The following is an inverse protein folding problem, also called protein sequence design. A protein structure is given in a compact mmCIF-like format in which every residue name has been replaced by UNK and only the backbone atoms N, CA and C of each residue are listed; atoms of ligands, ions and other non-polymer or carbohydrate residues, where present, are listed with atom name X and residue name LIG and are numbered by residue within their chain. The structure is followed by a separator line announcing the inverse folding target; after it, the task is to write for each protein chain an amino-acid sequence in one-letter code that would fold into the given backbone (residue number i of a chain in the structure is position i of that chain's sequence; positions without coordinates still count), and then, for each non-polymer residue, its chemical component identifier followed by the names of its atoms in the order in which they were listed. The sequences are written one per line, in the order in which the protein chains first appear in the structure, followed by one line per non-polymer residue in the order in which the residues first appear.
data_IF_220824867736
#
_entry.id   IF_220824867736
#
_cell.length_a   1.000
_cell.length_b   1.000
_cell.length_c   1.000
_cell.angle_alpha   90.00
_cell.angle_beta   90.00
_cell.angle_gamma   90.00
#
_symmetry.space_group_name_H-M   'P 1'
#
loop_
_entity.id
_entity.type
_entity.pdbx_description
1 polymer ?
#
# COMPACT_ATOMS: atom_id res chain seq x y z
N UNK A 1 29.52 10.64 13.36
CA UNK A 1 29.90 9.98 12.06
C UNK A 1 28.32 9.95 12.05
N UNK A 2 27.49 10.28 11.91
CA UNK A 2 25.88 10.84 11.39
C UNK A 2 25.45 9.85 10.46
N UNK A 3 25.05 8.18 10.05
CA UNK A 3 24.82 7.54 9.30
C UNK A 3 23.73 8.10 8.67
N UNK A 4 24.34 7.51 6.98
CA UNK A 4 23.21 7.81 6.03
C UNK A 4 22.09 6.78 6.38
N UNK A 5 20.47 7.57 6.41
CA UNK A 5 19.58 7.30 5.96
C UNK A 5 18.68 7.30 4.94
N UNK A 6 18.47 5.92 4.78
CA UNK A 6 17.48 5.69 3.28
C UNK A 6 16.34 5.38 3.12
N UNK A 7 15.27 6.36 2.51
CA UNK A 7 13.79 5.59 3.25
C UNK A 7 13.11 4.55 1.86
N UNK A 8 12.27 4.21 2.36
CA UNK A 8 11.34 3.05 1.69
C UNK A 8 10.41 2.80 2.12
N UNK A 9 9.11 3.15 1.49
CA UNK A 9 7.75 3.00 2.29
C UNK A 9 7.41 1.41 1.37
N UNK A 10 6.10 0.76 1.98
CA UNK A 10 5.38 -0.36 1.37
C UNK A 10 4.09 -0.22 1.50
N UNK A 11 3.08 -0.20 1.20
CA UNK A 11 1.60 0.17 0.87
C UNK A 11 0.75 -1.15 1.54
N UNK A 12 -0.09 -1.61 1.91
CA UNK A 12 -0.78 -2.66 1.84
C UNK A 12 -2.23 -2.37 1.93
N UNK A 13 -2.88 -3.36 1.52
CA UNK A 13 -4.25 -3.66 1.41
C UNK A 13 -5.10 -4.80 1.85
N UNK A 14 -5.32 -4.87 3.94
CA UNK A 14 -5.79 -5.75 4.44
C UNK A 14 -4.72 -6.94 5.17
N UNK A 15 -5.44 -7.81 5.79
CA UNK A 15 -4.81 -8.71 6.43
C UNK A 15 -4.85 -10.61 5.43
N UNK A 16 -3.59 -10.97 5.23
CA UNK A 16 -3.60 -12.51 4.47
C UNK A 16 -3.17 -13.48 5.31
N UNK A 17 -3.78 -14.90 4.95
CA UNK A 17 -3.02 -16.16 5.61
C UNK A 17 -2.25 -17.12 4.00
N UNK A 18 -1.50 -17.78 5.10
CA UNK A 18 -0.31 -18.10 3.49
C UNK A 18 -0.66 -19.54 2.76
N UNK A 19 -0.50 -19.34 1.74
CA UNK A 19 -0.37 -20.27 0.95
C UNK A 19 0.70 -19.54 -0.77
N UNK A 20 0.78 -20.80 -1.13
CA UNK A 20 2.15 -20.65 -2.47
C UNK A 20 1.60 -19.26 -3.40
N UNK A 21 2.78 -18.65 -3.24
CA UNK A 21 2.70 -17.35 -4.55
C UNK A 21 3.19 -17.55 -5.86
N UNK A 22 2.68 -17.21 -6.68
CA UNK A 22 3.11 -16.78 -8.18
C UNK A 22 3.79 -15.35 -7.77
N UNK A 23 5.13 -15.12 -8.11
CA UNK A 23 5.83 -14.16 -7.79
C UNK A 23 5.61 -12.84 -8.93
N UNK A 24 4.10 -12.75 -9.35
CA UNK A 24 4.13 -11.17 -10.19
C UNK A 24 3.76 -10.52 -9.29
N UNK A 25 5.31 -9.32 -9.88
CA UNK A 25 5.41 -8.00 -9.60
C UNK A 25 5.57 -7.43 -10.98
N UNK A 26 5.14 -5.44 -10.85
CA UNK A 26 5.93 -4.91 -12.29
C UNK A 26 6.43 -3.44 -11.70
N UNK A 27 7.26 -3.21 -12.67
CA UNK A 27 8.51 -1.90 -12.55
C UNK A 27 7.47 -0.79 -12.56
N UNK A 28 7.97 0.15 -11.82
CA UNK A 28 6.35 1.54 -12.06
C UNK A 28 7.53 2.44 -12.97
N UNK A 29 7.08 3.03 -14.02
CA UNK A 29 7.42 3.96 -14.67
C UNK A 29 7.79 5.13 -14.07
N UNK A 30 9.45 5.53 -13.88
CA UNK A 30 9.66 6.54 -14.02
C UNK A 30 9.68 7.83 -14.81
N UNK A 31 9.51 8.96 -14.91
CA UNK A 31 9.72 10.40 -16.20
C UNK A 31 10.71 11.01 -15.54
N UNK A 32 11.65 11.42 -16.21
CA UNK A 32 12.62 11.97 -15.70
C UNK A 32 11.95 13.64 -15.89
N UNK A 33 10.70 13.99 -16.15
CA UNK A 33 10.23 15.14 -16.21
C UNK A 33 9.08 15.07 -15.36
N UNK A 34 8.56 14.13 -14.23
CA UNK A 34 7.41 14.89 -13.34
C UNK A 34 8.66 14.35 -12.02
N UNK A 35 8.22 15.77 -11.45
CA UNK A 35 8.36 15.87 -9.92
C UNK A 35 7.24 15.61 -9.28
N UNK A 36 6.44 14.62 -8.94
CA UNK A 36 5.15 14.48 -8.20
C UNK A 36 5.67 13.15 -7.55
N UNK A 37 5.72 13.54 -6.63
CA UNK A 37 6.03 12.34 -5.09
C UNK A 37 5.11 11.92 -4.30
N UNK A 38 4.43 10.77 -3.30
CA UNK A 38 3.84 10.85 -2.83
C UNK A 38 3.55 11.63 -1.56
N UNK A 39 4.98 12.44 -1.37
CA UNK A 39 4.73 13.45 0.15
C UNK A 39 4.47 14.67 -0.28
N UNK A 40 3.58 15.10 -2.24
CA UNK A 40 3.03 16.10 -2.37
C UNK A 40 1.36 15.98 -1.96
N UNK A 41 1.45 14.53 -1.73
CA UNK A 41 0.20 14.10 -1.31
C UNK A 41 -0.50 14.22 0.08
N UNK A 42 -1.25 15.40 0.37
CA UNK A 42 -1.73 15.54 2.09
C UNK A 42 -2.62 14.64 2.23
N UNK A 43 -2.29 13.63 2.87
CA UNK A 43 -3.30 12.14 3.36
C UNK A 43 -4.24 12.87 4.23
N UNK A 44 -5.01 13.40 3.91
CA UNK A 44 -5.76 14.52 4.85
C UNK A 44 -6.12 14.00 6.14
N UNK A 45 -5.94 12.64 7.12
CA UNK A 45 -6.39 11.49 7.91
C UNK A 45 -4.82 10.90 7.84
N UNK A 46 -3.85 11.21 7.70
CA UNK A 46 -2.58 10.59 9.17
C UNK A 46 -2.90 10.61 10.07
N UNK A 47 -3.76 11.99 10.69
CA UNK A 47 -3.87 12.59 11.40
C UNK A 47 -4.53 12.29 12.63
N UNK A 48 -5.59 11.09 12.39
CA UNK A 48 -7.01 10.42 12.59
C UNK A 48 -6.18 9.36 13.70
N UNK A 49 -5.40 8.78 13.22
CA UNK A 49 -4.11 7.62 13.51
C UNK A 49 -3.24 7.77 14.29
N UNK A 50 -2.49 9.18 13.98
CA UNK A 50 -1.57 9.61 14.26
C UNK A 50 -1.35 10.87 14.49
N UNK A 51 -2.40 11.55 15.12
CA UNK A 51 -2.53 13.59 15.22
C UNK A 51 -1.13 14.36 15.04
N UNK A 52 0.24 13.31 15.63
CA UNK A 52 1.24 14.37 15.18
C UNK A 52 2.25 13.64 14.12
N UNK A 53 2.03 12.70 13.11
CA UNK A 53 2.71 12.60 12.32
C UNK A 53 2.02 12.33 10.51
N UNK A 54 3.27 12.84 9.58
CA UNK A 54 2.77 12.81 8.40
C UNK A 54 3.66 11.78 7.54
N UNK A 55 3.47 11.54 6.38
CA UNK A 55 4.12 10.93 5.45
C UNK A 55 5.89 10.58 5.65
N UNK A 56 5.76 12.11 5.63
CA UNK A 56 7.13 12.66 6.01
C UNK A 56 8.12 12.43 6.86
N UNK A 57 7.56 11.53 8.15
CA UNK A 57 8.14 11.50 9.24
C UNK A 57 9.14 9.74 9.13
N UNK A 58 8.51 9.41 8.13
CA UNK A 58 8.97 7.72 7.75
C UNK A 58 10.25 7.57 6.83
N UNK A 59 10.98 7.96 7.09
CA UNK A 59 12.73 8.53 6.48
C UNK A 59 13.64 7.40 6.28
N UNK A 60 13.28 6.18 6.95
CA UNK A 60 14.34 4.84 6.50
C UNK A 60 13.71 3.50 6.02
N UNK A 61 12.53 2.96 6.78
CA UNK A 61 11.46 2.30 6.21
C UNK A 61 10.39 2.53 6.64
N UNK A 62 9.26 2.20 6.04
CA UNK A 62 7.84 2.11 6.81
C UNK A 62 6.73 1.01 6.20
N UNK A 63 6.19 0.89 6.64
CA UNK A 63 4.91 -0.05 6.24
C UNK A 63 3.80 1.18 6.91
N UNK A 64 3.23 1.32 5.58
CA UNK A 64 1.65 1.97 5.48
C UNK A 64 0.32 0.99 5.28
N UNK A 65 -0.36 0.99 5.76
CA UNK A 65 -1.59 0.06 5.43
C UNK A 65 -3.00 0.74 5.26
N UNK A 66 -3.60 0.82 4.23
CA UNK A 66 -5.28 1.28 4.11
C UNK A 66 -6.09 0.32 3.54
N UNK A 67 -7.01 0.33 4.96
CA UNK A 67 -8.16 -0.51 4.88
C UNK A 67 -8.59 0.15 3.71
N UNK A 68 -9.45 -1.07 2.91
CA UNK A 68 -10.74 -0.89 1.67
C UNK A 68 -11.73 -1.65 1.46
N UNK A 69 -12.71 -1.50 1.32
CA UNK A 69 -13.51 -2.75 1.64
C UNK A 69 -14.45 -3.17 0.21
N UNK A 70 -13.73 -2.46 -0.91
CA UNK A 70 -14.19 -2.55 -2.40
C UNK A 70 -13.66 -4.35 -3.01
N UNK A 71 -13.41 -5.35 -2.02
CA UNK A 71 -12.98 -6.31 -2.80
C UNK A 71 -13.49 -7.81 -1.50
N UNK A 72 -14.21 -8.18 -2.00
CA UNK A 72 -14.97 -9.38 -1.08
C UNK A 72 -15.83 -8.52 0.02
N UNK A 73 -16.03 -7.15 0.08
CA UNK A 73 -16.31 -7.05 1.56
C UNK A 73 -15.62 -7.46 2.83
N UNK A 74 -14.31 -7.59 2.76
CA UNK A 74 -13.79 -7.96 4.15
C UNK A 74 -13.36 -6.87 4.46
N UNK A 75 -13.57 -5.90 4.39
CA UNK A 75 -13.16 -4.52 5.70
C UNK A 75 -14.42 -3.92 6.11
N UNK A 76 -15.41 -4.87 6.47
CA UNK A 76 -16.60 -4.24 7.01
C UNK A 76 -16.93 -3.29 8.29
N UNK A 77 -15.59 -2.75 8.87
CA UNK A 77 -15.37 -1.66 9.88
C UNK A 77 -15.73 -0.77 9.75
N UNK A 78 -17.09 -0.40 10.27
CA UNK A 78 -17.33 1.41 10.06
C UNK A 78 -16.03 2.08 10.00
N UNK A 79 -15.36 2.20 11.30
CA UNK A 79 -13.92 3.02 11.35
C UNK A 79 -12.57 2.36 11.70
N UNK A 80 -11.82 2.96 12.40
CA UNK A 80 -10.55 2.87 12.99
C UNK A 80 -10.79 1.78 14.38
N UNK A 81 -11.62 2.29 15.07
CA UNK A 81 -11.41 1.30 16.11
C UNK A 81 -12.01 0.05 16.22
N UNK A 82 -13.14 -0.29 15.34
CA UNK A 82 -13.88 -1.50 14.83
C UNK A 82 -12.80 -2.48 14.08
N UNK A 83 -12.12 -1.75 12.87
CA UNK A 83 -10.98 -2.16 12.29
C UNK A 83 -9.84 -2.70 13.12
N UNK A 84 -9.09 -1.62 14.05
CA UNK A 84 -8.17 -2.54 15.25
C UNK A 84 -8.69 -3.77 16.00
N UNK A 85 -10.16 -3.31 16.61
CA UNK A 85 -10.76 -4.80 17.06
C UNK A 85 -11.15 -5.68 16.03
N UNK A 86 -10.98 -5.68 14.95
CA UNK A 86 -11.26 -7.13 14.50
C UNK A 86 -9.68 -8.00 14.32
N UNK A 87 -8.58 -6.92 14.10
CA UNK A 87 -7.57 -6.85 14.01
C UNK A 87 -7.11 -7.92 15.37
N UNK A 88 -6.87 -7.05 16.51
CA UNK A 88 -7.09 -7.46 17.42
C UNK A 88 -7.27 -8.77 18.50
N UNK A 89 -8.67 -9.05 18.11
CA UNK A 89 -9.75 -9.67 18.87
C UNK A 89 -10.36 -10.70 17.68
N UNK A 90 -10.41 -10.72 16.59
CA UNK A 90 -11.24 -11.65 15.86
C UNK A 90 -9.96 -12.71 14.44
N UNK A 91 -9.20 -11.82 14.08
CA UNK A 91 -8.54 -11.92 12.86
C UNK A 91 -7.25 -10.85 12.62
N UNK A 92 -6.04 -11.45 13.02
CA UNK A 92 -5.89 -12.21 13.14
C UNK A 92 -5.74 -13.01 14.85
N UNK A 93 -6.52 -11.70 15.68
CA UNK A 93 -6.31 -12.37 17.06
C UNK A 93 -5.21 -12.41 17.91
N UNK A 94 -5.67 -12.98 18.87
CA UNK A 94 -4.51 -13.21 20.46
C UNK A 94 -3.53 -11.99 20.51
N UNK A 95 -4.47 -10.76 20.93
CA UNK A 95 -4.23 -9.44 20.93
C UNK A 95 -2.43 -8.87 20.18
N UNK A 96 -2.74 -9.44 19.07
CA UNK A 96 -1.97 -8.68 18.22
C UNK A 96 -2.35 -7.65 17.85
N UNK A 97 -1.34 -6.52 17.66
CA UNK A 97 -1.37 -5.27 17.11
C UNK A 97 -0.18 -4.66 16.25
N UNK A 98 -0.24 -4.29 15.29
CA UNK A 98 0.24 -3.89 13.93
C UNK A 98 1.40 -2.95 14.09
N UNK A 99 2.24 -3.03 14.03
CA UNK A 99 3.63 -2.24 14.99
C UNK A 99 3.91 -0.91 13.71
N UNK A 100 2.87 -0.60 12.59
CA UNK A 100 2.84 0.20 11.55
C UNK A 100 1.32 1.00 11.53
N UNK A 101 1.45 2.30 10.88
CA UNK A 101 0.30 2.86 10.86
C UNK A 101 -0.74 2.06 9.82
N UNK A 102 -1.58 1.96 10.35
CA UNK A 102 -3.12 1.74 9.74
C UNK A 102 -3.82 3.01 9.81
N UNK A 103 -4.39 3.42 8.65
CA UNK A 103 -4.81 4.42 8.27
C UNK A 103 -6.34 4.66 7.64
N UNK A 104 -7.17 5.54 8.02
CA UNK A 104 -8.37 5.85 7.53
C UNK A 104 -8.96 4.53 6.12
N UNK A 105 -9.85 4.15 6.70
CA UNK A 105 -10.52 3.19 5.34
C UNK A 105 -11.05 4.12 4.42
N UNK A 106 -10.46 3.95 3.28
CA UNK A 106 -10.31 4.54 1.73
C UNK A 106 -10.41 3.53 0.44
N UNK A 107 -11.61 4.48 -0.42
CA UNK A 107 -11.20 3.49 -1.72
C UNK A 107 -10.23 3.76 -2.62
N UNK A 108 -9.82 2.62 -3.51
CA UNK A 108 -8.56 2.65 -3.78
C UNK A 108 -9.00 2.59 -5.90
N UNK A 109 -9.99 2.04 -6.25
CA UNK A 109 -10.75 1.86 -7.73
C UNK A 109 -11.33 2.96 -7.63
N UNK A 110 -12.44 3.15 -8.88
CA UNK A 110 -13.61 3.84 -9.28
C UNK A 110 -13.48 5.19 -9.00
N UNK A 111 -14.34 5.65 -9.08
CA UNK A 111 -14.34 7.77 -9.34
C UNK A 111 -14.17 8.17 -8.15
N UNK A 112 -14.65 7.36 -6.98
CA UNK A 112 -14.61 7.89 -5.31
C UNK A 112 -13.29 7.25 -4.74
N UNK A 113 -12.59 6.89 -5.67
CA UNK A 113 -10.90 6.00 -5.07
C UNK A 113 -9.99 7.27 -4.49
N UNK A 114 -8.94 7.09 -3.68
CA UNK A 114 -8.27 8.24 -2.69
C UNK A 114 -7.38 8.60 -3.96
N UNK A 115 -7.15 9.56 -4.29
CA UNK A 115 -5.86 10.13 -5.02
C UNK A 115 -4.88 9.80 -5.19
N UNK A 116 -4.03 9.72 -3.70
CA UNK A 116 -2.98 8.80 -4.07
C UNK A 116 -2.89 7.53 -4.56
N UNK A 117 -4.24 6.65 -4.49
CA UNK A 117 -3.98 5.23 -4.93
C UNK A 117 -4.31 5.97 -6.72
N UNK A 118 -4.64 6.63 -7.09
CA UNK A 118 -4.82 7.56 -8.55
C UNK A 118 -3.23 7.73 -8.74
N UNK A 119 -2.39 8.59 -8.30
CA UNK A 119 -1.32 8.55 -8.46
C UNK A 119 -0.09 6.96 -8.53
N UNK A 120 -0.55 6.17 -7.59
CA UNK A 120 0.24 5.01 -7.31
C UNK A 120 0.08 4.27 -9.03
N UNK A 121 -1.40 4.18 -9.32
CA UNK A 121 -1.64 3.24 -10.30
C UNK A 121 -1.19 3.44 -12.00
N UNK A 122 -1.21 5.36 -11.36
CA UNK A 122 -1.05 5.81 -12.91
C UNK A 122 0.99 5.60 -13.28
N UNK A 123 1.67 5.35 -12.05
CA UNK A 123 3.16 5.21 -12.19
C UNK A 123 3.44 3.44 -12.81
N UNK A 124 2.50 2.93 -11.90
CA UNK A 124 2.89 1.28 -11.78
C UNK A 124 1.77 0.56 -12.48
N UNK A 125 2.17 -0.29 -13.67
CA UNK A 125 1.05 -1.26 -14.46
C UNK A 125 0.43 -2.20 -13.30
N UNK A 126 -0.84 -2.64 -13.41
CA UNK A 126 -1.14 -4.12 -12.89
C UNK A 126 -0.70 -5.03 -12.95
N UNK A 127 -0.21 -5.96 -11.74
CA UNK A 127 1.00 -7.25 -12.06
C UNK A 127 0.20 -8.19 -12.96
N UNK A 128 -1.59 -8.01 -12.84
CA UNK A 128 -2.15 -9.05 -13.23
C UNK A 128 -2.91 -8.87 -14.22
N UNK A 129 -3.35 -9.13 -15.30
CA UNK A 129 -3.68 -9.28 -16.50
C UNK A 129 -5.48 -9.07 -15.88
N UNK A 130 -6.03 -10.19 -15.07
CA UNK A 130 -7.35 -10.34 -15.12
C UNK A 130 -7.36 -10.31 -13.55
N UNK A 131 -8.97 -9.44 -13.56
CA UNK A 131 -9.73 -9.17 -12.37
C UNK A 131 -10.08 -10.19 -11.88
N UNK A 132 -10.15 -10.05 -10.45
CA UNK A 132 -11.44 -11.46 -9.61
C UNK A 132 -12.57 -11.51 -10.39
N UNK A 133 -13.80 -12.01 -10.36
CA UNK A 133 -14.67 -12.11 -10.47
C UNK A 133 -15.77 -11.12 -10.53
N UNK A 134 -16.47 -10.69 -11.48
CA UNK A 134 -16.93 -8.79 -10.81
C UNK A 134 -17.93 -9.38 -9.46
N UNK A 135 -18.91 -10.24 -9.27
CA UNK A 135 -19.18 -9.33 -8.34
C UNK A 135 -19.03 -10.46 -6.68
N UNK A 136 -17.19 -9.63 -6.85
CA UNK A 136 -16.65 -10.14 -5.52
C UNK A 136 -15.84 -8.59 -5.51
N UNK A 137 -16.27 -7.43 -6.42
CA UNK A 137 -15.61 -6.50 -7.00
C UNK A 137 -16.85 -4.77 -6.76
N UNK A 138 -16.50 -4.36 -5.48
CA UNK A 138 -17.72 -3.50 -5.43
C UNK A 138 -17.52 -2.19 -5.16
N UNK A 139 -17.13 -1.59 -6.78
CA UNK A 139 -17.37 -0.45 -7.72
C UNK A 139 -17.49 -0.64 -9.58
N UNK A 140 -17.57 0.61 -9.45
CA UNK A 140 -18.61 0.05 -10.62
C UNK A 140 -17.89 0.08 -12.61
N UNK A 141 -16.60 1.01 -12.55
CA UNK A 141 -15.71 1.07 -13.74
C UNK A 141 -14.34 0.54 -13.50
N UNK A 142 -14.47 -0.22 -13.97
CA UNK A 142 -12.73 -1.37 -14.06
C UNK A 142 -12.21 -0.51 -15.00
N UNK A 143 -10.55 0.20 -14.55
CA UNK A 143 -9.97 0.31 -15.26
C UNK A 143 -8.38 -0.46 -15.35
N UNK A 144 -7.67 -0.31 -16.53
CA UNK A 144 -6.82 -1.17 -16.39
C UNK A 144 -5.69 -1.32 -15.88
N UNK A 145 -5.37 -0.25 -14.89
CA UNK A 145 -4.60 -0.47 -13.74
C UNK A 145 -4.95 -0.79 -12.28
N UNK A 146 -6.52 -0.74 -12.46
CA UNK A 146 -6.95 -0.90 -10.56
C UNK A 146 -5.90 -2.24 -10.12
N UNK A 147 -6.29 -2.10 -8.50
CA UNK A 147 -6.16 -2.75 -8.00
C UNK A 147 -7.07 -4.36 -7.89
N UNK A 148 -6.26 -5.23 -8.02
CA UNK A 148 -6.86 -6.66 -8.40
C UNK A 148 -7.14 -7.25 -6.66
N UNK A 149 -6.99 -7.09 -5.71
CA UNK A 149 -7.30 -7.63 -5.09
C UNK A 149 -6.63 -7.06 -3.59
N UNK A 150 -7.30 -7.35 -2.40
CA UNK A 150 -6.66 -6.90 -1.27
C UNK A 150 -5.26 -7.60 -0.85
N UNK A 151 -4.25 -7.14 -0.48
CA UNK A 151 -3.07 -7.16 -0.59
C UNK A 151 -1.65 -6.70 -1.66
N UNK A 152 -2.74 -6.08 -2.65
CA UNK A 152 -1.50 -5.66 -3.60
C UNK A 152 -0.56 -4.69 -3.10
N UNK A 153 0.59 -4.29 -3.29
CA UNK A 153 1.86 -3.51 -3.29
C UNK A 153 2.05 -2.94 -3.50
N UNK A 154 2.83 -1.71 -3.24
CA UNK A 154 3.58 -0.58 -3.90
C UNK A 154 4.92 -0.40 -3.02
N UNK A 155 6.01 -0.65 -3.41
CA UNK A 155 7.25 -0.07 -2.85
C UNK A 155 7.59 1.38 -3.53
N UNK A 156 7.56 2.12 -2.55
CA UNK A 156 8.50 3.43 -3.39
C UNK A 156 9.74 3.99 -2.43
N UNK A 157 10.37 4.79 -3.49
CA UNK A 157 11.56 5.32 -3.01
C UNK A 157 11.80 6.00 -2.07
N UNK A 158 13.03 7.16 -2.00
CA UNK A 158 13.21 7.78 -0.60
C UNK A 158 12.26 9.24 -1.16
N UNK A 159 12.61 9.32 -2.27
CA UNK A 159 12.02 10.46 -3.20
C UNK A 159 10.78 10.80 -3.29
N UNK A 160 10.22 9.89 -2.41
CA UNK A 160 8.66 9.58 -2.58
C UNK A 160 8.22 9.08 -3.91
N UNK A 161 8.87 8.34 -4.81
CA UNK A 161 8.53 8.13 -6.43
C UNK A 161 7.88 6.17 -6.03
N UNK A 162 7.06 6.02 -6.66
CA UNK A 162 6.54 4.59 -7.14
C UNK A 162 7.71 3.53 -7.65
N UNK A 163 8.33 2.44 -7.12
CA UNK A 163 9.18 1.63 -7.51
C UNK A 163 8.79 0.15 -8.33
N UNK A 164 8.06 -0.11 -7.43
CA UNK A 164 7.33 -1.31 -7.89
C UNK A 164 5.86 -1.75 -7.56
N UNK A 165 5.68 -2.26 -8.03
CA UNK A 165 3.66 -2.87 -7.82
C UNK A 165 4.10 -4.41 -7.90
N UNK A 166 3.54 -4.83 -6.92
CA UNK A 166 3.50 -6.77 -6.60
C UNK A 166 1.94 -7.23 -5.86
N UNK A 167 1.88 -8.20 -6.56
CA UNK A 167 0.69 -9.09 -6.69
C UNK A 167 0.08 -9.52 -5.15
N UNK A 168 -1.09 -8.87 -4.71
CA UNK A 168 -2.07 -9.62 -3.45
C UNK A 168 -0.89 -10.87 -3.11
N UNK A 169 -0.72 -11.74 -3.91
CA UNK A 169 -0.50 -13.07 -3.57
C UNK A 169 1.15 -13.51 -3.07
N UNK A 170 1.97 -12.10 -3.55
CA UNK A 170 3.23 -12.01 -3.48
C UNK A 170 3.44 -12.10 -1.99
N UNK A 171 4.88 -13.16 -1.29
CA UNK A 171 5.01 -13.25 0.01
C UNK A 171 5.60 -11.88 0.37
N UNK A 172 5.63 -11.28 1.52
CA UNK A 172 6.36 -10.53 2.25
C UNK A 172 8.07 -10.77 1.98
N UNK A 173 8.28 -11.60 2.19
CA UNK A 173 10.36 -11.73 2.28
C UNK A 173 10.34 -11.82 0.93
N UNK A 174 9.78 -11.93 -0.01
CA UNK A 174 10.47 -12.21 -1.82
C UNK A 174 10.31 -10.49 -1.96
N UNK A 175 9.98 -9.65 -1.65
CA UNK A 175 10.05 -7.95 -1.45
C UNK A 175 11.81 -7.57 -0.71
N UNK A 176 11.84 -8.53 0.20
CA UNK A 176 13.10 -8.13 0.95
C UNK A 176 14.25 -7.13 0.08
N UNK A 177 14.60 -8.15 -1.19
CA UNK A 177 15.49 -7.83 -1.95
C UNK A 177 15.76 -6.32 -2.35
N UNK A 178 14.35 -6.25 -2.97
CA UNK A 178 13.62 -4.96 -3.32
C UNK A 178 14.19 -3.84 -2.41
N UNK A 179 13.63 -3.92 -1.19
CA UNK A 179 13.77 -2.92 0.31
C UNK A 179 15.34 -3.02 -0.10
N UNK A 180 15.74 -3.92 0.31
CA UNK A 180 16.92 -3.52 0.61
C UNK A 180 18.46 -3.08 -0.23
N UNK A 181 17.54 -3.30 -1.54
CA UNK A 181 18.62 -2.43 -2.58
C UNK A 181 18.03 -0.75 -2.48
N UNK A 182 16.61 -0.34 -2.72
CA UNK A 182 16.28 1.11 -2.17
C UNK A 182 17.32 1.66 -0.78
N UNK A 183 17.25 1.00 0.05
CA UNK A 183 18.19 1.20 1.20
C UNK A 183 19.42 1.55 1.10
N UNK A 184 19.86 1.25 0.16
CA UNK A 184 21.42 0.69 -0.22
C UNK A 184 21.84 1.80 -1.49
N UNK A 185 20.76 2.16 -1.96
CA UNK A 185 20.99 3.52 -2.64
C UNK A 185 21.62 4.51 -2.25
N UNK A 186 22.80 5.22 -2.93
CA UNK A 186 23.45 6.52 -2.46
C UNK A 186 22.68 7.37 -3.00
N UNK A 187 22.23 8.02 -1.62
CA UNK A 187 21.87 9.96 -2.10
C UNK A 187 22.39 10.60 -3.47
N UNK A 188 21.94 10.26 -4.38
CA UNK A 188 22.41 11.25 -5.72
C UNK A 188 22.48 12.77 -5.32
#
# INVERSE_FOLDING_TARGET
MTGLFASTLLLLCGFLAPGLAHEAKTACYHSRRNNASIYDYRVETLSKYFPDKDIQDYKDFALLAFPCNQFGMQEPGAGEEEILNGIRYVRPGNDFQPTFPVFAKINVNGEDEHELYTYLKRYCPAPDKFFRAKHRLYYDKQEVNDIRWNFEKFLIDKHGRPYMRYNPTTAPDSIRADIEQLLNQPDL
#
